data_IF_483829659042
#
_entry.id   IF_483829659042
#
_cell.length_a   1.000
_cell.length_b   1.000
_cell.length_c   1.000
_cell.angle_alpha   90.00
_cell.angle_beta   90.00
_cell.angle_gamma   90.00
#
_symmetry.space_group_name_H-M   'P 1'
#
loop_
_entity.id
_entity.type
_entity.pdbx_description
1 polymer ?
#
# COMPACT_ATOMS: atom_id res chain seq x y z
N UNK A 1 13.11 -6.79 -31.54
CA UNK A 1 12.74 -7.55 -30.11
C UNK A 1 12.48 -6.65 -29.61
N UNK A 2 11.38 -6.68 -28.35
CA UNK A 2 10.78 -5.70 -27.89
C UNK A 2 11.46 -5.59 -26.52
N UNK A 3 12.49 -4.58 -25.44
CA UNK A 3 12.95 -4.70 -24.62
C UNK A 3 12.32 -4.00 -23.95
N UNK A 4 11.12 -4.87 -23.02
CA UNK A 4 10.07 -4.64 -21.88
C UNK A 4 9.80 -5.75 -21.44
N UNK A 5 10.68 -6.68 -21.90
CA UNK A 5 10.31 -8.07 -21.09
C UNK A 5 8.97 -8.60 -21.32
N UNK A 6 7.83 -8.22 -22.04
CA UNK A 6 6.59 -8.63 -21.76
C UNK A 6 6.44 -9.16 -23.36
N UNK A 7 5.86 -10.10 -23.22
CA UNK A 7 5.27 -10.84 -24.60
C UNK A 7 4.07 -10.23 -25.19
N UNK A 8 3.07 -9.38 -24.16
CA UNK A 8 1.91 -8.81 -24.96
C UNK A 8 1.49 -7.97 -24.02
N UNK A 9 0.87 -6.93 -24.24
CA UNK A 9 0.42 -5.63 -23.49
C UNK A 9 -0.44 -6.69 -22.28
N UNK A 10 -0.93 -5.74 -21.26
CA UNK A 10 -0.93 -6.64 -19.82
C UNK A 10 -2.40 -6.94 -19.97
N UNK A 11 -3.20 -6.17 -21.03
CA UNK A 11 -4.89 -6.11 -21.39
C UNK A 11 -5.31 -6.83 -22.48
N UNK A 12 -3.84 -7.52 -23.44
CA UNK A 12 -4.27 -8.39 -24.37
C UNK A 12 -5.00 -9.44 -24.29
N UNK A 13 -5.00 -9.70 -23.21
CA UNK A 13 -6.11 -11.55 -22.93
C UNK A 13 -6.27 -11.16 -21.33
N UNK A 14 -7.69 -11.67 -21.13
CA UNK A 14 -8.34 -11.51 -19.69
C UNK A 14 -7.71 -12.01 -18.76
N UNK A 15 -7.12 -13.50 -19.08
CA UNK A 15 -6.05 -14.00 -18.14
C UNK A 15 -5.00 -13.42 -17.97
N UNK A 16 -4.17 -12.59 -19.04
CA UNK A 16 -3.26 -12.02 -19.08
C UNK A 16 -3.26 -10.95 -17.85
N UNK A 17 -4.18 -9.98 -18.07
CA UNK A 17 -4.75 -9.13 -17.07
C UNK A 17 -4.75 -9.58 -16.37
N UNK A 18 -5.85 -10.71 -15.70
CA UNK A 18 -5.98 -11.12 -14.21
C UNK A 18 -4.94 -11.29 -13.37
N UNK A 19 -3.82 -12.18 -14.09
CA UNK A 19 -2.12 -12.87 -13.62
C UNK A 19 -1.34 -11.35 -12.82
N UNK A 20 -1.72 -10.23 -13.53
CA UNK A 20 -0.66 -9.40 -13.37
C UNK A 20 -1.41 -7.98 -12.37
N UNK A 21 -2.81 -8.12 -12.40
CA UNK A 21 -3.57 -6.51 -11.81
C UNK A 21 -3.01 -6.96 -10.20
N UNK A 22 -2.55 -6.10 -9.70
CA UNK A 22 -2.89 -6.14 -8.17
C UNK A 22 -3.92 -6.36 -7.26
N UNK A 23 -5.25 -5.59 -7.81
CA UNK A 23 -6.44 -5.58 -7.52
C UNK A 23 -6.72 -7.13 -7.21
N UNK A 24 -6.67 -8.20 -8.57
CA UNK A 24 -7.39 -8.93 -8.17
C UNK A 24 -6.56 -10.44 -8.01
N UNK A 25 -5.14 -9.90 -7.42
CA UNK A 25 -4.42 -10.55 -6.39
C UNK A 25 -3.72 -10.29 -4.73
N UNK A 26 -4.94 -9.38 -4.26
CA UNK A 26 -4.53 -8.81 -3.16
C UNK A 26 -4.54 -9.50 -1.79
N UNK A 27 -5.22 -10.69 -1.86
CA UNK A 27 -5.06 -11.82 -1.31
C UNK A 27 -3.52 -12.59 -0.99
N UNK A 28 -2.93 -12.16 -2.11
CA UNK A 28 -1.11 -12.42 -2.05
C UNK A 28 -0.28 -11.90 -1.55
N UNK A 29 -1.17 -10.38 -1.44
CA UNK A 29 -0.39 -9.24 -0.81
C UNK A 29 -0.15 -9.14 0.86
N UNK A 30 0.90 -9.41 1.31
CA UNK A 30 1.04 -9.31 2.93
C UNK A 30 1.68 -7.90 3.30
N UNK A 31 2.23 -7.49 2.36
CA UNK A 31 2.96 -6.18 2.99
C UNK A 31 2.19 -4.77 3.31
N UNK A 32 2.06 -4.37 4.22
CA UNK A 32 1.85 -3.15 4.14
C UNK A 32 1.75 -2.16 3.44
N UNK A 33 0.95 -1.77 2.75
CA UNK A 33 1.22 -0.49 1.37
C UNK A 33 0.78 1.07 1.49
N UNK A 34 1.34 1.55 1.39
CA UNK A 34 1.05 2.79 1.48
C UNK A 34 0.71 3.81 0.26
N UNK A 35 -0.27 4.36 -0.42
CA UNK A 35 -0.29 5.02 -1.28
C UNK A 35 -1.21 6.59 -0.98
N UNK A 36 0.12 7.24 -1.62
CA UNK A 36 0.25 8.41 -1.30
C UNK A 36 -0.22 8.86 -2.68
N UNK A 37 -1.31 9.60 -2.96
CA UNK A 37 -1.92 10.05 -4.37
C UNK A 37 -1.74 11.61 -4.91
N UNK A 38 -2.12 11.82 -5.92
CA UNK A 38 -2.56 13.18 -6.62
C UNK A 38 -4.36 12.74 -6.59
N UNK A 39 -5.04 14.08 -6.16
CA UNK A 39 -6.35 14.07 -6.50
C UNK A 39 -6.82 13.68 -8.07
N UNK A 40 -6.03 13.98 -8.76
CA UNK A 40 -6.14 13.25 -10.17
C UNK A 40 -5.74 11.67 -10.24
N UNK A 41 -5.34 11.14 -9.43
CA UNK A 41 -5.28 10.11 -9.88
C UNK A 41 -5.55 8.84 -8.38
N UNK A 42 -6.37 9.19 -7.83
CA UNK A 42 -6.98 8.04 -6.59
C UNK A 42 -7.90 7.39 -7.13
N UNK A 43 -8.67 7.47 -8.16
CA UNK A 43 -9.91 6.65 -8.46
C UNK A 43 -9.42 5.78 -9.30
N UNK A 44 -8.38 5.98 -9.56
CA UNK A 44 -7.71 4.69 -10.22
C UNK A 44 -7.17 3.32 -9.35
N UNK A 45 -7.09 4.05 -8.21
CA UNK A 45 -6.18 2.87 -7.23
C UNK A 45 -7.35 2.40 -6.18
N UNK A 46 -8.97 3.14 -6.37
CA UNK A 46 -10.04 2.75 -5.57
C UNK A 46 -10.08 0.91 -5.45
N UNK A 47 -9.76 0.94 -6.70
CA UNK A 47 -10.02 -1.25 -7.15
C UNK A 47 -9.31 -1.58 -6.16
N UNK A 48 -7.72 -1.27 -6.34
CA UNK A 48 -6.85 -1.82 -5.49
C UNK A 48 -6.76 -1.96 -3.83
N UNK A 49 -7.25 -0.58 -3.91
CA UNK A 49 -7.26 0.26 -1.75
C UNK A 49 -8.42 -0.99 -1.36
N UNK A 50 -10.13 -1.10 -2.18
CA UNK A 50 -10.79 -1.45 -1.35
C UNK A 50 -10.69 -3.09 -0.92
N UNK A 51 -9.70 -3.91 -2.81
CA UNK A 51 -9.56 -5.14 -2.83
C UNK A 51 -8.82 -5.56 -1.06
N UNK A 52 -7.48 -5.21 -1.06
CA UNK A 52 -6.89 -4.94 -0.08
C UNK A 52 -7.87 -4.40 1.26
N UNK A 53 -8.74 -3.64 1.58
CA UNK A 53 -9.49 -3.58 3.15
C UNK A 53 -10.09 -5.20 3.01
N UNK A 54 -10.98 -5.43 1.85
CA UNK A 54 -11.73 -6.59 1.77
C UNK A 54 -10.88 -7.94 2.28
N UNK A 55 -9.43 -8.22 2.25
CA UNK A 55 -8.69 -8.95 2.51
C UNK A 55 -7.87 -8.75 3.66
N UNK A 56 -8.81 -7.87 4.38
CA UNK A 56 -7.82 -7.29 5.44
C UNK A 56 -6.68 -6.88 5.87
N UNK A 57 -5.93 -6.44 4.59
CA UNK A 57 -4.67 -5.87 4.50
C UNK A 57 -4.10 -4.67 5.11
N UNK A 58 -3.07 -4.58 5.78
CA UNK A 58 -2.85 -2.88 6.16
C UNK A 58 -2.76 -2.43 5.02
N UNK A 59 -3.54 -1.15 4.79
CA UNK A 59 -3.26 -0.39 3.15
C UNK A 59 -4.07 1.02 4.12
N UNK A 60 -3.47 2.10 3.76
CA UNK A 60 -3.66 3.38 3.99
C UNK A 60 -3.75 4.19 2.56
N UNK A 61 -4.57 5.07 2.29
CA UNK A 61 -4.45 5.77 0.87
C UNK A 61 -4.42 7.52 1.74
N UNK A 62 -3.76 7.76 1.44
CA UNK A 62 -3.38 9.95 1.09
C UNK A 62 -4.08 10.14 0.41
N UNK A 63 -4.95 11.25 -0.31
CA UNK A 63 -5.22 12.04 -1.44
C UNK A 63 -4.73 12.90 -1.12
N UNK A 64 -3.31 13.96 -1.83
CA UNK A 64 -3.15 15.53 -1.80
C UNK A 64 -3.89 15.97 -2.78
N UNK A 65 -4.91 17.35 -2.13
CA UNK A 65 -5.88 18.01 -3.12
C UNK A 65 -5.11 18.82 -4.00
N UNK A 66 -5.94 19.02 -5.57
CA UNK A 66 -4.84 19.59 -6.41
C UNK A 66 -3.48 18.67 -6.79
N UNK A 67 -2.79 17.66 -6.41
CA UNK A 67 -1.85 17.00 -6.34
C UNK A 67 -1.94 16.23 -7.97
N UNK A 68 -0.74 16.12 -8.76
CA UNK A 68 -0.93 15.82 -9.92
C UNK A 68 -0.21 14.73 -9.72
N UNK A 69 0.16 14.21 -10.43
CA UNK A 69 1.44 13.17 -11.43
C UNK A 69 2.56 13.39 -10.18
N UNK A 70 3.55 14.11 -10.62
CA UNK A 70 4.34 14.88 -9.43
C UNK A 70 3.65 15.60 -8.69
N UNK A 71 3.85 15.74 -7.42
CA UNK A 71 3.98 16.22 -6.04
C UNK A 71 4.44 17.81 -6.43
N UNK A 72 4.38 18.88 -7.08
CA UNK A 72 4.77 20.17 -7.28
C UNK A 72 4.73 20.50 -5.68
N UNK A 73 3.60 20.92 -4.87
CA UNK A 73 3.87 21.72 -3.81
C UNK A 73 4.84 21.74 -2.79
N UNK A 74 5.77 22.46 -2.41
CA UNK A 74 6.84 21.76 -1.52
C UNK A 74 6.41 21.16 -0.13
N UNK A 75 4.34 21.83 0.28
CA UNK A 75 4.11 21.32 1.81
C UNK A 75 3.78 19.75 1.32
N UNK A 76 3.26 19.77 0.22
CA UNK A 76 2.76 18.35 0.15
C UNK A 76 4.18 17.40 -0.23
N UNK A 77 5.27 17.91 -0.60
CA UNK A 77 6.09 16.69 -1.14
C UNK A 77 7.03 17.10 0.69
N UNK A 78 6.95 17.63 1.63
CA UNK A 78 7.86 17.19 2.82
C UNK A 78 6.96 16.85 3.02
N UNK A 79 5.66 16.43 2.90
CA UNK A 79 4.61 15.64 3.94
C UNK A 79 4.89 14.05 3.39
N UNK A 80 4.93 13.93 2.08
CA UNK A 80 4.87 13.01 1.64
C UNK A 80 6.08 12.31 2.32
N UNK A 81 7.09 13.30 2.29
CA UNK A 81 8.89 12.51 2.98
C UNK A 81 8.75 12.02 4.23
N UNK A 82 8.28 12.70 5.03
CA UNK A 82 8.18 12.78 6.68
C UNK A 82 7.26 11.25 6.29
N UNK A 83 6.12 11.22 6.47
CA UNK A 83 5.43 10.12 6.18
C UNK A 83 5.70 8.77 6.07
N UNK A 84 6.48 8.74 4.32
CA UNK A 84 7.43 7.79 3.77
C UNK A 84 8.89 6.91 4.93
N UNK A 85 9.02 8.15 6.29
CA UNK A 85 10.13 7.52 6.95
C UNK A 85 9.29 7.10 7.81
N UNK A 86 8.39 8.05 8.08
CA UNK A 86 7.20 7.45 9.54
C UNK A 86 7.10 6.13 9.52
N UNK A 87 6.33 5.84 7.98
CA UNK A 87 5.42 4.53 7.54
C UNK A 87 6.95 3.25 7.66
N UNK A 88 8.38 3.57 7.17
CA UNK A 88 9.14 2.58 7.22
C UNK A 88 9.84 2.85 8.42
N UNK A 89 9.97 3.21 9.25
CA UNK A 89 10.55 3.20 10.92
C UNK A 89 9.59 2.24 11.81
N UNK A 90 8.05 2.83 11.23
CA UNK A 90 6.58 2.28 12.10
C UNK A 90 7.04 0.46 11.91
N UNK A 91 6.61 -0.16 10.37
CA UNK A 91 6.44 -1.17 9.61
C UNK A 91 7.74 -1.98 9.87
N UNK A 92 9.20 -1.20 9.81
CA UNK A 92 9.98 -2.14 9.58
C UNK A 92 11.13 -2.54 10.96
N UNK A 93 10.75 -0.95 11.53
CA UNK A 93 11.95 -1.22 12.89
C UNK A 93 11.11 -0.73 14.65
N UNK A 94 9.39 -0.72 14.14
CA UNK A 94 8.67 -1.02 15.32
C UNK A 94 8.63 0.02 16.25
N UNK A 95 9.19 1.60 15.67
CA UNK A 95 9.33 2.68 15.71
C UNK A 95 8.31 3.81 16.02
N UNK A 96 7.88 4.52 16.58
CA UNK A 96 7.37 6.37 16.31
C UNK A 96 8.60 7.32 16.53
N UNK A 97 7.75 8.17 15.51
CA UNK A 97 9.18 8.99 15.42
C UNK A 97 8.11 10.68 15.74
N UNK A 98 8.21 11.45 14.61
CA UNK A 98 7.68 12.70 14.52
C UNK A 98 6.30 12.74 13.89
N UNK A 99 5.95 11.72 13.74
CA UNK A 99 4.19 11.90 13.08
C UNK A 99 3.41 12.36 13.92
N UNK A 100 2.15 12.54 13.22
CA UNK A 100 0.56 12.36 13.82
C UNK A 100 0.42 11.66 14.96
N UNK A 101 0.42 11.63 16.06
CA UNK A 101 -0.50 10.39 17.00
C UNK A 101 -1.51 9.89 16.30
N UNK A 102 -2.70 10.34 15.78
CA UNK A 102 -3.82 9.80 14.80
C UNK A 102 -3.38 8.89 14.13
N UNK A 103 -1.89 9.02 12.85
CA UNK A 103 -1.84 8.31 12.25
C UNK A 103 -0.92 7.12 12.86
N UNK A 104 -0.08 7.05 13.81
CA UNK A 104 0.11 6.11 14.66
C UNK A 104 -0.70 5.03 15.09
N UNK A 105 -1.74 5.23 16.02
CA UNK A 105 -3.15 4.93 16.09
C UNK A 105 -3.80 3.91 14.87
N UNK A 106 -3.97 4.47 14.39
CA UNK A 106 -4.54 3.77 12.89
C UNK A 106 -3.47 2.64 12.53
N UNK A 107 -2.32 2.99 12.52
CA UNK A 107 -1.27 2.21 11.82
C UNK A 107 -1.05 0.64 12.93
N UNK A 108 -0.68 1.09 13.97
CA UNK A 108 -1.18 0.00 15.22
C UNK A 108 -2.16 -0.76 15.44
N UNK A 109 -3.62 -0.15 15.14
CA UNK A 109 -5.03 -1.15 14.49
C UNK A 109 -4.67 -1.77 13.48
N UNK A 110 -4.30 -1.49 12.43
CA UNK A 110 -4.11 -2.05 11.41
C UNK A 110 -2.99 -3.04 11.44
N UNK A 111 -1.89 -3.26 12.02
CA UNK A 111 -0.72 -4.06 12.47
C UNK A 111 -1.21 -5.08 13.02
N UNK A 112 -2.01 -4.84 14.07
CA UNK A 112 -2.44 -5.83 15.18
C UNK A 112 -3.50 -6.71 14.55
N UNK A 113 -4.58 -6.08 13.55
CA UNK A 113 -5.39 -7.34 12.50
C UNK A 113 -4.58 -7.88 11.82
N UNK A 114 -3.54 -7.32 11.25
CA UNK A 114 -2.87 -7.80 10.02
C UNK A 114 -2.41 -9.05 11.03
N UNK A 115 -1.69 -9.03 11.92
CA UNK A 115 -1.20 -9.94 12.96
C UNK A 115 -1.82 -11.19 13.21
N UNK A 116 -2.58 -10.48 13.55
CA UNK A 116 -3.95 -11.53 13.95
C UNK A 116 -4.43 -12.62 12.46
N UNK A 117 -4.62 -12.08 11.41
CA UNK A 117 -5.04 -12.58 10.17
C UNK A 117 -3.74 -13.43 9.91
N UNK A 118 -2.47 -13.18 10.17
CA UNK A 118 -1.41 -14.19 9.56
C UNK A 118 -1.08 -15.41 10.39
N UNK A 119 -1.16 -15.08 11.90
CA UNK A 119 -1.07 -15.93 13.09
C UNK A 119 -2.16 -17.09 12.97
N UNK A 120 -3.76 -17.17 12.71
CA UNK A 120 -4.62 -17.71 12.26
C UNK A 120 -4.19 -18.38 10.99
N UNK A 121 -3.31 -17.82 9.90
CA UNK A 121 -3.24 -18.55 8.61
C UNK A 121 -1.94 -19.69 8.80
N UNK A 122 -2.07 -21.16 8.32
CA UNK A 122 -1.44 -22.17 8.51
C UNK A 122 -0.42 -22.27 7.27
N UNK A 123 0.62 -22.23 7.72
CA UNK A 123 1.87 -22.29 6.95
C UNK A 123 2.37 -20.88 6.53
N UNK A 124 2.03 -19.87 6.92
CA UNK A 124 2.51 -18.56 6.20
C UNK A 124 3.57 -17.97 7.05
N UNK A 125 4.79 -17.88 6.51
CA UNK A 125 5.75 -17.07 7.64
C UNK A 125 5.61 -15.75 7.57
N UNK A 126 5.17 -15.48 9.53
CA UNK A 126 5.11 -14.42 10.26
C UNK A 126 5.49 -12.88 9.59
N UNK A 127 5.20 -11.85 9.20
CA UNK A 127 5.62 -11.02 8.77
C UNK A 127 6.35 -10.61 9.79
N UNK A 128 7.67 -9.50 9.41
CA UNK A 128 9.01 -8.92 11.07
C UNK A 128 8.52 -7.86 11.43
N UNK A 129 7.34 -7.53 11.21
CA UNK A 129 6.75 -6.29 11.62
C UNK A 129 5.56 -7.09 12.76
N UNK A 130 5.16 -8.45 13.08
CA UNK A 130 4.45 -8.89 14.04
C UNK A 130 5.32 -9.38 15.13
N UNK A 131 6.60 -9.29 14.92
CA UNK A 131 7.34 -10.22 16.17
C UNK A 131 7.89 -8.46 17.35
#
# INVERSE_FOLDING_TARGET
ANSSGFTSPPYDTRTGYLRRSPAFNADRIKTPLLMQLGETEHREMLQLWSSLRDYGRAVEMIVYPEGLHIKNNPRQRLSVYQRNVDWVEFWLRGRERRGEATEYERWRIMREKQCKLFDDSDGARRPVYCD
#
